data_IF_096176314611
#
_entry.id   IF_096176314611
#
_cell.length_a   1.000
_cell.length_b   1.000
_cell.length_c   1.000
_cell.angle_alpha   90.00
_cell.angle_beta   90.00
_cell.angle_gamma   90.00
#
_symmetry.space_group_name_H-M   'P 1'
#
loop_
_entity.id
_entity.type
_entity.pdbx_description
1 polymer ?
#
# COMPACT_ATOMS: atom_id res chain seq x y z
N UNK A 1 60.44 20.05 -14.48
CA UNK A 1 60.96 18.86 -13.14
C UNK A 1 61.07 19.53 -12.00
N UNK A 2 59.97 18.62 -10.77
CA UNK A 2 60.26 19.08 -9.98
C UNK A 2 58.93 17.83 -8.94
N UNK A 3 59.55 16.66 -8.37
CA UNK A 3 59.11 15.45 -8.01
C UNK A 3 59.01 16.17 -6.26
N UNK A 4 57.79 15.92 -5.96
CA UNK A 4 57.27 15.90 -4.54
C UNK A 4 56.06 14.41 -4.19
N UNK A 5 56.30 13.28 -3.80
CA UNK A 5 55.39 12.09 -3.10
C UNK A 5 55.08 12.81 -1.10
N UNK A 6 53.55 12.83 -1.23
CA UNK A 6 53.28 12.51 0.02
C UNK A 6 51.86 12.68 0.07
N UNK A 7 50.86 11.48 0.66
CA UNK A 7 50.89 10.68 1.64
C UNK A 7 49.61 10.04 1.85
N UNK A 8 49.32 9.00 2.22
CA UNK A 8 48.02 8.06 2.85
C UNK A 8 47.21 9.09 3.51
N UNK A 9 45.84 8.61 3.22
CA UNK A 9 44.87 8.26 4.19
C UNK A 9 43.72 6.91 3.95
N UNK A 10 43.77 5.89 4.54
CA UNK A 10 42.57 5.22 5.29
C UNK A 10 41.78 4.61 4.67
N UNK A 11 41.65 3.38 4.18
CA UNK A 11 40.44 2.65 4.24
C UNK A 11 39.71 2.76 5.48
N UNK A 12 38.37 3.21 5.18
CA UNK A 12 37.24 2.58 6.30
C UNK A 12 36.66 1.88 5.97
N UNK A 13 36.90 0.48 5.90
CA UNK A 13 35.50 -0.90 6.16
C UNK A 13 34.72 -0.63 6.79
N UNK A 14 33.41 -0.16 6.14
CA UNK A 14 32.64 -0.16 6.86
C UNK A 14 31.83 -1.61 7.48
N UNK A 15 31.78 -1.81 8.63
CA UNK A 15 31.85 -3.40 9.46
C UNK A 15 30.11 -3.48 8.41
N UNK A 16 30.54 -4.94 8.48
CA UNK A 16 29.26 -5.78 8.27
C UNK A 16 28.79 -6.22 9.65
N UNK A 17 27.49 -6.16 10.52
CA UNK A 17 26.79 -6.76 11.31
C UNK A 17 26.77 -8.28 11.18
N UNK A 18 27.30 -8.41 11.90
CA UNK A 18 26.75 -10.08 11.90
C UNK A 18 25.39 -10.71 11.95
N UNK A 19 24.72 -11.11 11.18
CA UNK A 19 24.05 -12.14 11.42
C UNK A 19 23.94 -13.16 12.31
N UNK A 20 23.62 -12.78 13.14
CA UNK A 20 23.02 -14.27 14.45
C UNK A 20 22.24 -13.93 15.36
N UNK A 21 20.95 -14.95 14.98
CA UNK A 21 20.04 -14.66 16.58
C UNK A 21 19.34 -14.04 16.84
N UNK A 22 18.13 -13.44 16.96
CA UNK A 22 17.29 -13.38 17.94
C UNK A 22 15.26 -13.58 17.24
N UNK A 23 15.60 -15.14 17.29
CA UNK A 23 14.06 -15.29 17.55
C UNK A 23 13.25 -14.61 18.84
N UNK A 24 12.17 -14.12 18.58
CA UNK A 24 11.33 -13.91 19.47
C UNK A 24 11.25 -11.99 19.65
N UNK A 25 9.99 -11.56 19.26
CA UNK A 25 9.27 -10.98 19.23
C UNK A 25 7.98 -10.77 18.41
N UNK A 26 6.56 -10.72 18.92
CA UNK A 26 5.16 -10.60 18.18
C UNK A 26 5.16 -9.36 17.43
N UNK A 27 4.93 -10.06 16.13
CA UNK A 27 4.61 -8.92 14.79
C UNK A 27 3.82 -7.54 15.81
N UNK A 28 4.74 -6.67 16.38
CA UNK A 28 4.34 -4.86 16.42
C UNK A 28 3.52 -4.41 15.36
N UNK A 29 1.67 -4.66 15.19
CA UNK A 29 0.93 -4.38 14.90
C UNK A 29 0.53 -3.15 15.24
N UNK A 30 0.58 -1.77 14.70
CA UNK A 30 0.48 -0.56 14.95
C UNK A 30 1.63 0.45 15.55
N UNK A 31 1.86 1.07 14.48
CA UNK A 31 2.17 2.70 14.71
C UNK A 31 2.82 3.23 13.43
N UNK A 32 2.90 3.39 12.21
CA UNK A 32 3.44 4.35 11.08
C UNK A 32 3.21 5.39 10.85
N UNK A 33 2.81 6.30 11.32
CA UNK A 33 1.97 7.62 11.03
C UNK A 33 2.70 8.57 10.53
N UNK A 34 1.77 8.37 9.02
CA UNK A 34 2.11 9.48 8.18
C UNK A 34 1.01 9.21 6.81
N UNK A 35 -0.13 9.79 7.45
CA UNK A 35 -0.71 10.60 6.73
C UNK A 35 -1.54 10.00 5.52
N UNK A 36 -2.18 9.03 4.93
CA UNK A 36 -3.47 8.68 4.79
C UNK A 36 -3.90 7.43 5.37
N UNK A 37 -4.51 8.12 7.03
CA UNK A 37 -5.62 7.38 7.58
C UNK A 37 -6.16 6.40 5.93
N UNK A 38 -6.58 5.25 6.27
CA UNK A 38 -7.08 4.24 5.34
C UNK A 38 -8.53 4.37 6.29
N UNK A 39 -9.03 5.33 6.05
CA UNK A 39 -10.55 5.15 7.31
C UNK A 39 -11.22 4.66 6.27
N UNK A 40 -11.33 4.06 5.30
CA UNK A 40 -12.56 3.48 4.90
C UNK A 40 -11.43 1.46 5.30
N UNK A 41 -10.78 1.55 5.36
CA UNK A 41 -10.15 -0.08 5.95
C UNK A 41 -10.35 -0.17 7.43
N UNK A 42 -10.26 0.80 7.62
CA UNK A 42 -10.55 1.13 9.33
C UNK A 42 -12.00 0.59 9.80
N UNK A 43 -12.58 2.08 9.19
CA UNK A 43 -14.10 1.68 9.09
C UNK A 43 -14.42 0.14 9.09
N UNK A 44 -14.52 -0.78 8.11
CA UNK A 44 -14.20 -2.05 7.94
C UNK A 44 -13.96 -2.61 8.93
N UNK A 45 -12.76 -2.75 9.04
CA UNK A 45 -12.28 -3.35 10.82
C UNK A 45 -13.04 -3.08 12.33
N UNK A 46 -13.16 -1.83 12.13
CA UNK A 46 -14.28 -0.98 13.43
C UNK A 46 -15.39 -2.32 13.55
N UNK A 47 -16.42 -2.23 12.37
CA UNK A 47 -17.50 -2.87 11.94
C UNK A 47 -17.42 -4.18 11.87
N UNK A 48 -15.92 -4.84 11.49
CA UNK A 48 -15.78 -6.49 11.87
C UNK A 48 -16.12 -6.70 12.97
N UNK A 49 -15.09 -5.88 13.97
CA UNK A 49 -15.00 -6.39 14.84
C UNK A 49 -16.50 -6.21 15.99
N UNK A 50 -17.35 -5.00 15.77
CA UNK A 50 -18.43 -4.75 16.39
C UNK A 50 -19.23 -6.19 16.04
N UNK A 51 -19.37 -6.52 14.99
CA UNK A 51 -20.75 -7.57 14.50
C UNK A 51 -20.00 -8.72 14.92
N UNK A 52 -18.66 -9.09 15.61
CA UNK A 52 -18.32 -10.23 16.65
C UNK A 52 -18.41 -11.41 16.04
N UNK A 53 -17.52 -12.83 16.44
CA UNK A 53 -17.76 -13.61 15.97
C UNK A 53 -18.94 -14.63 15.16
N UNK A 54 -18.67 -14.87 14.15
CA UNK A 54 -20.41 -15.70 14.05
C UNK A 54 -20.26 -16.90 14.90
N UNK A 55 -21.69 -17.26 15.73
CA UNK A 55 -21.72 -18.43 16.49
C UNK A 55 -21.48 -19.51 15.41
N UNK A 56 -21.55 -19.74 14.24
CA UNK A 56 -21.95 -20.79 13.28
C UNK A 56 -20.87 -21.41 12.53
N UNK A 57 -19.01 -20.80 12.84
CA UNK A 57 -18.23 -21.13 12.16
C UNK A 57 -17.23 -21.64 13.47
N UNK A 58 -16.74 -22.49 12.85
CA UNK A 58 -15.90 -23.49 13.80
C UNK A 58 -14.22 -23.06 13.32
N UNK A 59 -14.45 -22.00 12.39
CA UNK A 59 -12.52 -21.73 12.18
C UNK A 59 -12.24 -20.20 13.60
N UNK A 60 -12.57 -20.26 14.69
CA UNK A 60 -11.97 -19.43 15.42
C UNK A 60 -10.26 -19.30 15.80
N UNK A 61 -9.61 -20.20 15.07
CA UNK A 61 -8.13 -20.44 15.12
C UNK A 61 -7.37 -19.31 14.03
N UNK A 62 -7.86 -18.17 13.23
CA UNK A 62 -7.33 -17.35 12.76
C UNK A 62 -7.69 -15.91 12.55
N UNK A 63 -8.34 -15.79 13.72
CA UNK A 63 -8.80 -14.69 13.97
C UNK A 63 -8.08 -13.82 14.92
N UNK A 64 -7.56 -12.50 14.51
CA UNK A 64 -6.53 -11.67 15.35
C UNK A 64 -7.43 -10.55 16.10
N UNK A 65 -7.46 -10.33 17.33
CA UNK A 65 -7.81 -9.31 17.61
C UNK A 65 -9.63 -9.28 17.72
N UNK A 66 -10.13 -10.63 17.34
CA UNK A 66 -11.77 -10.58 16.87
C UNK A 66 -12.27 -10.29 15.45
N UNK A 67 -10.67 -10.32 14.82
CA UNK A 67 -11.02 -9.87 13.30
C UNK A 67 -10.59 -11.55 12.65
N UNK A 68 -11.26 -11.46 11.38
CA UNK A 68 -11.63 -12.67 10.06
C UNK A 68 -10.43 -12.68 9.21
N UNK A 69 -9.10 -13.09 8.67
CA UNK A 69 -8.41 -12.49 7.36
C UNK A 69 -8.98 -12.00 6.29
N UNK A 70 -10.45 -12.99 5.90
CA UNK A 70 -11.30 -12.54 5.02
C UNK A 70 -11.63 -10.85 5.17
N UNK A 71 -11.86 -10.69 6.82
CA UNK A 71 -12.06 -9.43 6.35
C UNK A 71 -11.30 -8.34 6.46
N UNK A 72 -9.96 -8.70 7.01
CA UNK A 72 -8.57 -7.68 7.46
C UNK A 72 -8.35 -7.54 5.43
N UNK A 73 -8.34 -8.91 4.55
CA UNK A 73 -8.72 -8.86 2.83
C UNK A 73 -9.72 -7.75 2.44
N UNK A 74 -10.58 -7.30 3.28
CA UNK A 74 -11.76 -6.59 2.69
C UNK A 74 -11.77 -5.15 2.47
N UNK A 75 -11.14 -5.01 4.28
CA UNK A 75 -10.44 -3.78 4.26
C UNK A 75 -9.66 -3.09 3.62
N UNK A 76 -8.48 -4.19 3.06
CA UNK A 76 -7.40 -3.72 2.07
C UNK A 76 -8.23 -3.79 0.89
N UNK A 77 -8.85 -4.33 0.61
CA UNK A 77 -9.76 -4.01 -0.95
C UNK A 77 -10.58 -2.79 -1.56
N UNK A 78 -10.74 -2.48 -0.07
CA UNK A 78 -11.68 -0.99 -0.07
C UNK A 78 -11.30 -0.37 -0.37
N UNK A 79 -9.66 -0.01 0.44
CA UNK A 79 -9.04 1.14 0.14
C UNK A 79 -8.18 0.76 -1.27
N UNK A 80 -8.14 -0.25 -2.18
CA UNK A 80 -7.34 -0.19 -3.14
C UNK A 80 -8.37 0.34 -4.18
N UNK A 81 -9.99 0.07 -3.64
CA UNK A 81 -10.75 0.98 -4.52
C UNK A 81 -10.70 2.10 -4.62
N UNK A 82 -10.90 2.78 -3.86
CA UNK A 82 -10.50 4.27 -2.75
C UNK A 82 -9.57 4.82 -3.86
N UNK A 83 -8.19 4.24 -3.74
CA UNK A 83 -6.94 4.82 -4.21
C UNK A 83 -7.47 4.62 -6.35
N UNK A 84 -7.69 3.68 -6.46
CA UNK A 84 -7.80 3.63 -7.79
C UNK A 84 -9.20 5.04 -8.35
N UNK A 85 -10.35 5.04 -7.72
CA UNK A 85 -11.23 6.30 -7.65
C UNK A 85 -10.50 7.40 -7.93
N UNK A 86 -9.44 7.69 -6.62
CA UNK A 86 -8.53 8.89 -6.85
C UNK A 86 -7.49 9.27 -8.06
N UNK A 87 -6.95 7.85 -8.36
CA UNK A 87 -6.32 7.94 -9.39
C UNK A 87 -7.08 8.76 -10.84
N UNK A 88 -8.05 8.08 -10.94
CA UNK A 88 -9.16 8.39 -12.20
C UNK A 88 -9.26 9.80 -11.96
N UNK A 89 -10.06 10.21 -10.60
CA UNK A 89 -10.30 11.47 -10.55
C UNK A 89 -9.00 12.53 -10.85
N UNK A 90 -7.68 11.90 -10.95
CA UNK A 90 -6.47 12.91 -11.05
C UNK A 90 -6.60 13.10 -12.90
N UNK A 91 -7.04 12.41 -13.43
CA UNK A 91 -7.35 13.15 -14.75
C UNK A 91 -7.57 14.60 -14.74
N UNK A 92 -6.87 15.33 -15.72
CA UNK A 92 -6.80 16.55 -16.32
C UNK A 92 -7.65 16.93 -17.53
N UNK A 93 -8.53 17.98 -17.82
CA UNK A 93 -8.89 18.54 -19.28
C UNK A 93 -7.66 19.19 -19.71
N UNK A 94 -7.06 18.58 -21.32
CA UNK A 94 -6.06 18.87 -21.46
C UNK A 94 -6.29 20.43 -22.55
N UNK A 95 -7.80 20.26 -22.68
CA UNK A 95 -8.37 21.45 -23.66
C UNK A 95 -8.00 22.86 -22.63
N UNK A 96 -8.10 22.88 -21.31
CA UNK A 96 -7.65 24.13 -20.60
C UNK A 96 -6.40 24.17 -20.78
N UNK A 97 -5.42 23.47 -21.07
CA UNK A 97 -4.13 23.17 -20.44
C UNK A 97 -3.00 24.66 -21.61
N UNK A 98 -2.55 24.99 -20.75
CA UNK A 98 -1.84 25.98 -21.38
C UNK A 98 0.01 25.73 -21.20
N UNK A 99 1.15 25.99 -22.04
CA UNK A 99 2.27 26.27 -21.85
C UNK A 99 2.42 26.78 -20.74
N UNK A 100 1.64 27.31 -19.76
CA UNK A 100 2.61 27.91 -18.65
C UNK A 100 1.91 27.08 -17.60
N UNK A 101 1.34 25.49 -17.70
CA UNK A 101 1.10 24.77 -17.02
C UNK A 101 2.21 23.51 -16.91
N UNK A 102 2.82 23.97 -17.65
CA UNK A 102 4.15 22.55 -17.96
C UNK A 102 3.71 22.01 -19.48
N UNK A 103 4.85 20.67 -19.86
CA UNK A 103 4.91 20.74 -21.55
C UNK A 103 3.46 19.30 -21.36
N UNK A 104 2.44 19.95 -22.26
CA UNK A 104 1.58 19.29 -22.65
C UNK A 104 1.97 17.53 -22.89
N UNK A 105 2.76 17.06 -23.63
CA UNK A 105 3.24 15.36 -23.44
C UNK A 105 3.53 15.07 -22.47
N UNK A 106 3.51 15.73 -21.65
CA UNK A 106 4.36 14.92 -19.96
C UNK A 106 2.46 14.83 -19.33
N UNK A 107 2.02 15.93 -19.82
CA UNK A 107 0.54 15.55 -19.08
C UNK A 107 -0.38 14.25 -19.72
N UNK A 108 -0.14 14.63 -20.56
CA UNK A 108 -0.87 13.57 -22.33
C UNK A 108 -0.48 12.09 -20.80
N UNK A 109 1.41 11.82 -20.94
CA UNK A 109 1.14 10.89 -20.73
C UNK A 109 0.86 10.39 -19.58
N UNK A 110 0.44 11.55 -18.42
CA UNK A 110 0.48 11.09 -16.95
C UNK A 110 -1.35 10.96 -16.59
N UNK A 111 -1.80 11.19 -18.07
CA UNK A 111 -3.26 10.94 -17.70
C UNK A 111 -3.08 9.62 -18.54
N UNK A 112 -2.54 9.38 -19.25
CA UNK A 112 -2.61 7.78 -19.70
C UNK A 112 -2.19 7.05 -18.69
N UNK A 113 -1.17 7.13 -17.75
CA UNK A 113 -1.13 6.42 -16.73
C UNK A 113 -1.63 6.23 -15.47
N UNK A 114 -2.50 7.68 -15.72
CA UNK A 114 -3.70 7.39 -14.70
C UNK A 114 -4.25 6.74 -14.55
N UNK A 115 -5.07 6.37 -15.79
CA UNK A 115 -6.16 5.48 -16.37
C UNK A 115 -5.61 4.11 -15.85
N UNK A 116 -4.40 3.73 -16.57
CA UNK A 116 -3.90 2.24 -17.04
C UNK A 116 -3.72 1.54 -15.51
N UNK A 117 -3.15 2.76 -14.38
CA UNK A 117 -2.84 2.47 -13.11
C UNK A 117 -4.33 2.60 -12.11
N UNK A 118 -5.26 3.22 -12.40
CA UNK A 118 -6.48 2.99 -11.76
C UNK A 118 -7.44 1.75 -12.66
N UNK A 119 -6.96 0.98 -13.49
CA UNK A 119 -8.02 -0.22 -14.00
C UNK A 119 -7.00 -1.21 -13.18
N UNK A 120 -5.59 -1.33 -13.52
CA UNK A 120 -5.01 -1.96 -12.97
C UNK A 120 -5.03 -2.44 -10.97
N UNK A 121 -5.52 -1.30 -10.51
CA UNK A 121 -5.73 -1.24 -9.20
C UNK A 121 -7.35 -2.11 -8.65
N UNK A 122 -8.22 -1.36 -10.08
CA UNK A 122 -9.31 -1.92 -9.74
C UNK A 122 -9.65 -3.80 -10.28
N UNK A 123 -8.64 -4.14 -11.31
CA UNK A 123 -8.67 -5.47 -11.71
C UNK A 123 -8.07 -6.51 -10.38
N UNK A 124 -7.11 -5.76 -10.19
CA UNK A 124 -6.79 -6.21 -8.86
C UNK A 124 -7.78 -6.52 -7.77
N UNK A 125 -8.37 -5.41 -7.42
CA UNK A 125 -9.40 -5.03 -6.19
C UNK A 125 -10.58 -6.46 -6.83
N UNK A 126 -11.10 -6.70 -8.23
CA UNK A 126 -11.95 -7.23 -8.11
C UNK A 126 -11.57 -8.71 -7.94
N UNK A 127 -10.19 -9.30 -8.11
CA UNK A 127 -9.38 -10.46 -8.33
C UNK A 127 -9.53 -10.68 -6.61
N UNK A 128 -9.12 -9.88 -6.07
CA UNK A 128 -9.27 -9.92 -4.21
C UNK A 128 -10.55 -10.32 -3.84
N UNK A 129 -11.92 -9.55 -4.37
CA UNK A 129 -13.10 -9.82 -3.90
C UNK A 129 -13.48 -10.69 -4.56
N UNK A 130 -13.26 -11.63 -5.48
CA UNK A 130 -13.75 -13.19 -6.07
C UNK A 130 -12.86 -14.32 -5.17
N UNK A 131 -11.96 -14.01 -4.42
CA UNK A 131 -10.76 -14.83 -3.13
C UNK A 131 -11.77 -15.05 -2.22
N UNK A 132 -12.83 -13.70 -2.26
CA UNK A 132 -13.48 -14.09 -0.16
C UNK A 132 -14.90 -15.33 -0.59
N UNK A 133 -15.14 -15.72 -1.92
CA UNK A 133 -15.81 -16.63 -1.85
C UNK A 133 -17.11 -16.25 -1.92
N UNK A 134 -17.81 -15.01 -1.45
CA UNK A 134 -19.22 -14.74 -1.05
C UNK A 134 -19.92 -14.05 -2.17
N UNK A 135 -20.58 -14.54 -2.90
CA UNK A 135 -21.65 -14.05 -4.15
C UNK A 135 -23.05 -13.86 -3.38
N UNK A 136 -23.30 -13.46 -1.94
CA UNK A 136 -24.45 -13.49 -1.32
C UNK A 136 -25.08 -11.58 -2.29
N UNK A 137 -26.11 -11.59 -3.04
CA UNK A 137 -26.74 -10.63 -3.33
C UNK A 137 -28.36 -9.86 -2.47
#
# INVERSE_FOLDING_TARGET
MGSGYCQSQSARRRAVPSFESLESSPRGFVYDSKNNLQMRGLVVLLISKAAGPSTAAADLQDMVSGIYPSQRNLAEITELIHTAFLVHRGIVDLKEWTNSDGPLKDMQFGNKMAVLSGDFLLANACTGLAQLNNTKV
#
